data_IF_612133828930
#
_entry.id   IF_612133828930
#
_cell.length_a   1.000
_cell.length_b   1.000
_cell.length_c   1.000
_cell.angle_alpha   90.00
_cell.angle_beta   90.00
_cell.angle_gamma   90.00
#
_symmetry.space_group_name_H-M   'P 1'
#
loop_
_entity.id
_entity.type
_entity.pdbx_description
1 polymer ?
#
# COMPACT_ATOMS: atom_id res chain seq x y z
N UNK A 1 4.75 27.39 13.71
CA UNK A 1 5.10 26.54 12.69
C UNK A 1 3.84 25.80 12.42
N UNK A 2 3.45 26.09 11.26
CA UNK A 2 2.04 25.29 10.88
C UNK A 2 2.60 24.08 9.82
N UNK A 3 3.16 23.22 10.48
CA UNK A 3 3.79 21.97 9.78
C UNK A 3 2.77 21.52 8.62
N UNK A 4 2.62 21.72 6.88
CA UNK A 4 1.53 20.78 6.53
C UNK A 4 1.94 19.76 6.12
N UNK A 5 1.61 18.82 7.18
CA UNK A 5 2.00 17.31 7.28
C UNK A 5 1.64 16.76 5.37
N UNK A 6 2.58 16.57 4.42
CA UNK A 6 1.84 15.96 2.98
C UNK A 6 0.55 15.20 3.72
N UNK A 7 -0.50 15.71 2.82
CA UNK A 7 -1.94 15.02 3.24
C UNK A 7 -1.83 12.82 2.89
N UNK A 8 -0.56 13.08 1.99
CA UNK A 8 -0.12 11.74 1.47
C UNK A 8 1.34 11.41 2.34
N UNK A 9 1.12 10.48 2.93
CA UNK A 9 2.52 10.00 3.71
C UNK A 9 3.06 8.67 3.14
N UNK A 10 2.49 7.94 2.20
CA UNK A 10 2.97 6.40 1.20
C UNK A 10 2.57 7.14 0.13
N UNK A 11 3.84 6.63 -0.78
CA UNK A 11 3.48 6.79 -2.30
C UNK A 11 3.83 5.18 -2.60
N UNK A 12 3.58 5.18 -3.84
CA UNK A 12 3.54 3.85 -4.93
C UNK A 12 4.69 3.98 -5.39
N UNK A 13 5.74 2.74 -5.39
CA UNK A 13 6.72 3.00 -5.86
C UNK A 13 6.91 2.00 -7.07
N UNK A 14 6.83 0.43 -6.59
CA UNK A 14 6.06 0.03 -8.09
C UNK A 14 5.80 -1.63 -7.38
N UNK A 15 5.49 -2.74 -8.21
CA UNK A 15 4.39 -3.82 -8.34
C UNK A 15 5.31 -4.90 -8.91
N UNK A 16 4.80 -5.77 -7.69
CA UNK A 16 5.07 -7.72 -8.45
C UNK A 16 3.92 -8.19 -8.09
N UNK A 17 3.26 -9.07 -9.02
CA UNK A 17 1.80 -9.97 -8.90
C UNK A 17 1.83 -11.14 -9.71
N UNK A 18 1.38 -11.99 -8.89
CA UNK A 18 0.98 -13.29 -9.46
C UNK A 18 -0.51 -13.75 -9.44
N UNK A 19 -0.67 -15.01 -9.24
CA UNK A 19 -2.20 -15.60 -9.16
C UNK A 19 -2.97 -15.43 -7.38
N UNK A 20 -1.99 -15.07 -6.16
CA UNK A 20 -2.25 -15.24 -5.61
C UNK A 20 -1.90 -14.22 -4.09
N UNK A 21 -0.81 -13.21 -4.96
CA UNK A 21 0.39 -12.54 -4.46
C UNK A 21 0.20 -11.35 -5.40
N UNK A 22 -0.66 -9.94 -4.51
CA UNK A 22 0.18 -8.49 -5.30
C UNK A 22 1.05 -7.88 -4.15
N UNK A 23 2.75 -8.14 -4.35
CA UNK A 23 3.51 -7.48 -3.83
C UNK A 23 3.22 -6.01 -4.29
N UNK A 24 3.32 -5.21 -3.39
CA UNK A 24 3.17 -3.54 -3.48
C UNK A 24 4.56 -3.09 -2.61
N UNK A 25 5.46 -1.83 -3.27
CA UNK A 25 6.51 -0.80 -2.77
C UNK A 25 5.84 0.48 -2.56
N UNK A 26 5.88 0.80 -1.25
CA UNK A 26 5.68 1.89 -1.00
C UNK A 26 6.64 2.48 -0.46
N UNK A 27 6.91 3.75 -0.77
CA UNK A 27 7.99 5.16 0.30
C UNK A 27 6.94 5.60 1.31
N UNK A 28 7.77 5.66 2.28
CA UNK A 28 7.26 6.80 3.75
C UNK A 28 8.34 7.91 2.64
N UNK A 29 7.44 9.20 2.88
CA UNK A 29 7.46 10.16 3.08
C UNK A 29 7.31 11.51 4.28
N UNK A 30 6.68 10.16 5.44
CA UNK A 30 6.44 11.05 6.67
C UNK A 30 7.58 11.26 7.67
N UNK A 31 7.85 12.24 8.31
CA UNK A 31 8.73 12.63 9.19
C UNK A 31 9.07 11.32 10.49
N UNK A 32 8.00 10.21 10.62
CA UNK A 32 7.93 9.20 11.55
C UNK A 32 7.67 7.89 11.11
N UNK A 33 8.06 6.42 11.60
CA UNK A 33 7.68 5.71 11.28
C UNK A 33 6.03 5.23 10.96
N UNK A 34 5.49 4.92 9.66
CA UNK A 34 4.30 4.57 9.79
C UNK A 34 4.05 3.21 9.37
N UNK A 35 2.91 2.66 10.10
CA UNK A 35 2.58 1.73 9.97
C UNK A 35 1.16 1.41 8.89
N UNK A 36 0.92 0.01 8.76
CA UNK A 36 0.01 -0.05 7.37
C UNK A 36 -1.29 -1.13 8.46
N UNK A 37 -2.40 -0.42 8.79
CA UNK A 37 -3.10 -0.67 9.51
C UNK A 37 -3.96 -1.56 8.87
N UNK A 38 -4.89 -1.78 7.60
CA UNK A 38 -5.59 -2.11 6.69
C UNK A 38 -5.14 -1.82 5.03
N UNK A 39 -5.55 -3.15 4.60
CA UNK A 39 -5.86 -2.76 2.63
C UNK A 39 -6.82 -3.81 2.64
N UNK A 40 -6.85 -3.29 1.27
CA UNK A 40 -8.45 -3.64 0.55
C UNK A 40 -7.88 -3.17 -1.41
N UNK A 41 -8.34 -4.64 -1.58
CA UNK A 41 -8.48 -5.01 -3.08
C UNK A 41 -9.99 -4.70 -3.48
N UNK A 42 -10.41 -4.32 -4.60
CA UNK A 42 -11.24 -4.18 -5.02
C UNK A 42 -11.95 -3.77 -4.01
N UNK A 43 -12.19 -3.27 -3.30
CA UNK A 43 -12.97 -3.06 -1.69
C UNK A 43 -12.79 -4.26 -0.29
N UNK A 44 -12.43 -4.97 -1.21
CA UNK A 44 -12.34 -6.27 0.10
C UNK A 44 -11.24 -5.85 0.99
N UNK A 45 -11.52 -6.04 2.01
CA UNK A 45 -10.21 -6.39 3.21
C UNK A 45 -9.38 -7.57 2.88
N UNK A 46 -8.06 -7.31 2.51
CA UNK A 46 -6.84 -8.14 2.35
C UNK A 46 -6.32 -8.26 3.42
N UNK A 47 -5.73 -9.59 4.14
CA UNK A 47 -4.93 -10.02 5.19
C UNK A 47 -3.78 -9.58 5.30
N UNK A 48 -3.14 -8.35 6.06
CA UNK A 48 -1.92 -8.46 6.17
C UNK A 48 -1.22 -9.53 7.57
N UNK A 49 -0.23 -10.24 6.23
CA UNK A 49 -0.14 -11.65 7.57
C UNK A 49 0.90 -10.88 8.16
N UNK A 50 1.79 -9.72 8.33
CA UNK A 50 3.07 -9.57 9.01
C UNK A 50 2.68 -7.62 9.32
N UNK A 51 3.09 -7.19 10.42
CA UNK A 51 2.55 -5.83 11.03
C UNK A 51 3.44 -5.05 9.98
N UNK A 52 2.97 -4.32 8.63
CA UNK A 52 4.23 -3.23 7.93
C UNK A 52 4.67 -2.28 8.48
N UNK A 53 5.79 -2.42 9.03
CA UNK A 53 6.24 -0.73 9.86
C UNK A 53 6.94 -0.10 8.68
N UNK A 54 7.01 1.14 7.96
CA UNK A 54 7.64 1.49 7.17
C UNK A 54 8.47 2.73 7.68
N UNK A 55 10.02 2.60 7.72
CA UNK A 55 10.53 3.85 8.83
C UNK A 55 10.81 4.97 7.57
N UNK A 56 10.73 6.56 8.21
CA UNK A 56 10.84 7.29 7.75
C UNK A 56 12.06 7.32 6.36
N UNK A 57 11.32 7.70 5.19
CA UNK A 57 12.72 7.99 4.11
C UNK A 57 12.54 6.57 3.42
N UNK A 58 12.40 5.39 3.83
CA UNK A 58 12.70 3.72 3.65
C UNK A 58 11.56 3.57 2.69
N UNK A 59 11.81 2.39 1.90
CA UNK A 59 10.59 1.74 0.91
C UNK A 59 10.27 0.44 1.74
N UNK A 60 8.75 0.49 2.42
CA UNK A 60 8.43 -0.56 2.73
C UNK A 60 7.62 -1.78 1.65
N UNK A 61 7.83 -3.16 2.01
CA UNK A 61 6.69 -3.67 1.04
C UNK A 61 5.54 -4.80 1.84
N UNK A 62 4.45 -4.43 1.11
CA UNK A 62 3.52 -5.30 1.92
C UNK A 62 2.84 -5.90 0.85
N UNK A 63 2.50 -7.10 1.18
CA UNK A 63 2.19 -7.87 0.18
C UNK A 63 0.32 -8.34 0.70
N UNK A 64 -0.16 -8.03 -0.69
CA UNK A 64 -1.75 -8.24 -0.66
C UNK A 64 -2.16 -9.66 -0.76
N UNK A 65 -2.90 -10.48 -0.20
CA UNK A 65 -3.25 -11.91 -0.94
C UNK A 65 -4.73 -11.93 -1.33
N UNK A 66 -4.89 -12.08 -2.22
CA UNK A 66 -6.12 -12.25 -3.28
C UNK A 66 -6.04 -13.15 -4.31
N UNK A 67 -7.04 -13.43 -4.71
CA UNK A 67 -7.17 -14.15 -6.01
C UNK A 67 -7.14 -13.30 -7.43
N UNK A 68 -5.75 -13.18 -8.20
CA UNK A 68 -5.75 -12.36 -9.15
C UNK A 68 -5.62 -13.40 -10.54
N UNK A 69 -6.20 -12.38 -11.42
CA UNK A 69 -6.61 -13.41 -12.88
C UNK A 69 -5.74 -12.22 -13.67
N UNK A 70 -4.66 -12.67 -14.47
CA UNK A 70 -3.96 -11.99 -16.32
C UNK A 70 -5.38 -11.42 -16.71
N UNK A 71 -5.22 -10.22 -17.16
CA UNK A 71 -6.15 -9.72 -17.92
C UNK A 71 -6.81 -8.03 -17.17
N UNK A 72 -7.22 -8.84 -16.07
CA UNK A 72 -7.83 -7.59 -15.03
C UNK A 72 -7.31 -6.73 -14.22
N UNK A 73 -8.45 -5.60 -13.86
CA UNK A 73 -7.59 -4.57 -12.92
C UNK A 73 -8.17 -4.61 -11.68
N UNK A 74 -7.23 -4.00 -10.42
CA UNK A 74 -7.52 -3.92 -9.43
C UNK A 74 -7.50 -2.82 -8.65
N UNK A 75 -8.42 -2.29 -8.36
CA UNK A 75 -8.41 -1.21 -7.48
C UNK A 75 -7.90 -1.62 -5.89
N UNK A 76 -6.31 -1.05 -5.16
CA UNK A 76 -5.83 -1.13 -4.23
C UNK A 76 -6.37 0.22 -3.78
N UNK A 77 -6.52 -0.31 -1.83
CA UNK A 77 -6.38 0.76 -1.25
C UNK A 77 -5.77 0.58 0.27
N UNK A 78 -4.54 1.12 0.56
CA UNK A 78 -4.09 1.31 1.48
C UNK A 78 -3.77 2.14 2.24
N UNK A 79 -4.16 1.96 3.94
CA UNK A 79 -4.38 2.76 5.08
C UNK A 79 -3.61 2.52 5.66
N UNK A 80 -2.34 3.59 5.89
CA UNK A 80 -1.49 4.53 6.93
C UNK A 80 -2.19 4.48 8.07
N UNK A 81 -1.51 4.28 9.53
CA UNK A 81 -1.68 4.99 10.49
C UNK A 81 -1.69 6.12 10.76
N UNK A 82 -0.91 7.01 9.72
CA UNK A 82 -0.92 8.99 9.61
C UNK A 82 -1.21 8.76 7.87
N UNK A 83 -1.81 10.22 8.02
CA UNK A 83 -1.91 10.50 6.43
C UNK A 83 -3.19 10.11 6.48
N UNK A 84 -3.31 10.14 4.49
CA UNK A 84 -4.50 9.45 3.81
C UNK A 84 -4.16 8.23 3.22
N UNK A 85 -5.55 7.57 2.97
CA UNK A 85 -4.80 6.20 2.30
C UNK A 85 -3.69 6.71 1.19
N UNK A 86 -3.15 5.78 0.83
CA UNK A 86 -2.91 5.75 -0.81
C UNK A 86 -4.13 4.63 -1.41
N UNK A 87 -4.40 5.09 -2.68
CA UNK A 87 -5.15 4.37 -3.66
C UNK A 87 -5.03 4.73 -4.89
N UNK A 88 -4.70 3.02 -5.50
CA UNK A 88 -4.46 3.26 -6.98
C UNK A 88 -4.70 2.12 -8.19
N UNK A 89 -5.15 2.26 -9.22
CA UNK A 89 -5.25 0.75 -9.91
C UNK A 89 -3.90 -0.14 -10.79
N UNK A 90 -4.42 -1.09 -10.47
CA UNK A 90 -3.12 -2.09 -11.22
C UNK A 90 -3.72 -3.04 -12.15
N UNK A 91 -3.57 -3.26 -13.58
CA UNK A 91 -3.79 -3.99 -14.49
C UNK A 91 -2.72 -5.41 -14.34
N UNK A 92 -3.30 -6.70 -14.19
CA UNK A 92 -2.25 -7.76 -14.41
C UNK A 92 -2.33 -8.13 -15.55
N UNK A 93 -0.93 -8.19 -15.93
CA UNK A 93 -0.49 -8.41 -17.23
C UNK A 93 -0.95 -9.62 -17.75
#
# INVERSE_FOLDING_TARGET
MKSAFPAQTLEFVSKSINNTCLTVYVRSFASVNVKVVEAYVNGEPCDLKESVVISSGEVGIIHLHYEYRKGETYTVRIVPSLGSPLIFSIKYK
#
